data_IF_776695053470
#
_entry.id   IF_776695053470
#
_cell.length_a   1.000
_cell.length_b   1.000
_cell.length_c   1.000
_cell.angle_alpha   90.00
_cell.angle_beta   90.00
_cell.angle_gamma   90.00
#
_symmetry.space_group_name_H-M   'P 1'
#
loop_
_entity.id
_entity.type
_entity.pdbx_description
1 polymer ?
#
# COMPACT_ATOMS: atom_id res chain seq x y z
N UNK A 1 -17.08 -17.08 21.59
CA UNK A 1 -17.31 -15.70 20.64
C UNK A 1 -18.45 -16.35 19.43
N UNK A 2 -19.47 -15.78 19.80
CA UNK A 2 -20.81 -16.23 18.72
C UNK A 2 -19.96 -15.81 16.92
N UNK A 3 -20.70 -16.96 16.16
CA UNK A 3 -20.46 -16.90 15.00
C UNK A 3 -21.87 -16.13 14.50
N UNK A 4 -21.22 -15.27 13.14
CA UNK A 4 -22.06 -14.30 12.73
C UNK A 4 -21.87 -14.17 11.38
N UNK A 5 -22.86 -13.72 10.65
CA UNK A 5 -23.22 -13.61 9.08
C UNK A 5 -23.23 -12.04 8.78
N UNK A 6 -21.83 -10.91 8.38
CA UNK A 6 -22.16 -10.10 8.05
C UNK A 6 -22.64 -9.76 6.78
N UNK A 7 -23.19 -8.43 6.57
CA UNK A 7 -23.81 -7.85 5.47
C UNK A 7 -22.78 -7.47 4.29
N UNK A 8 -22.97 -7.93 3.03
CA UNK A 8 -22.05 -7.83 2.06
C UNK A 8 -22.67 -6.13 1.66
N UNK A 9 -21.59 -5.79 1.02
CA UNK A 9 -21.29 -4.43 0.71
C UNK A 9 -20.26 -4.63 -1.01
N UNK A 10 -20.72 -4.40 -2.04
CA UNK A 10 -20.03 -4.43 -3.15
C UNK A 10 -19.30 -3.31 -3.76
N UNK A 11 -18.24 -3.84 -3.95
CA UNK A 11 -17.17 -2.57 -4.44
C UNK A 11 -16.88 -2.84 -5.53
N UNK A 12 -17.50 -1.80 -7.28
CA UNK A 12 -17.16 -2.40 -8.27
C UNK A 12 -16.01 -1.24 -8.50
N UNK A 13 -15.03 -2.34 -9.22
CA UNK A 13 -13.63 -1.44 -9.30
C UNK A 13 -13.54 -1.56 -10.78
N UNK A 14 -13.34 -0.49 -11.19
CA UNK A 14 -13.90 -0.14 -13.15
C UNK A 14 -12.48 0.14 -13.39
N UNK A 15 -11.83 -0.15 -14.36
CA UNK A 15 -11.06 -0.17 -15.48
C UNK A 15 -10.74 0.86 -16.22
N UNK A 16 -9.87 1.96 -15.62
CA UNK A 16 -10.01 3.51 -16.17
C UNK A 16 -8.20 3.26 -17.14
N UNK A 17 -7.37 2.28 -16.95
CA UNK A 17 -6.36 2.18 -17.77
C UNK A 17 -6.53 3.04 -18.86
N UNK A 18 -5.33 3.47 -19.76
CA UNK A 18 -4.91 3.77 -21.20
C UNK A 18 -5.94 2.43 -21.91
N UNK A 19 -5.65 1.42 -21.69
CA UNK A 19 -6.15 0.48 -22.80
C UNK A 19 -7.07 -0.37 -22.70
N UNK A 20 -8.39 0.38 -21.46
CA UNK A 20 -9.61 0.33 -21.63
C UNK A 20 -10.63 1.09 -22.10
N UNK A 21 -10.12 2.38 -22.82
CA UNK A 21 -10.30 4.00 -23.59
C UNK A 21 -11.33 3.41 -24.31
N UNK A 22 -12.42 3.99 -24.73
CA UNK A 22 -13.25 3.51 -25.32
C UNK A 22 -14.83 2.46 -24.91
N UNK A 23 -14.18 2.22 -23.73
CA UNK A 23 -14.57 1.09 -22.92
C UNK A 23 -16.49 1.15 -21.43
N UNK A 24 -16.95 2.19 -21.63
CA UNK A 24 -17.32 3.28 -20.87
C UNK A 24 -18.66 2.95 -20.86
N UNK A 25 -19.17 2.65 -22.19
CA UNK A 25 -20.40 2.08 -22.59
C UNK A 25 -20.60 0.55 -22.11
N UNK A 26 -19.37 -0.16 -22.56
CA UNK A 26 -19.72 -1.59 -22.44
C UNK A 26 -19.37 -1.82 -20.32
N UNK A 27 -18.80 -1.26 -19.86
CA UNK A 27 -18.63 -0.92 -18.31
C UNK A 27 -19.80 -0.90 -17.81
N UNK A 28 -20.69 0.64 -18.26
CA UNK A 28 -21.76 1.10 -17.57
C UNK A 28 -22.94 -0.35 -17.69
N UNK A 29 -22.96 -0.53 -18.90
CA UNK A 29 -23.90 -2.15 -19.32
C UNK A 29 -23.96 -2.91 -18.78
N UNK A 30 -22.74 -3.80 -18.87
CA UNK A 30 -22.54 -4.46 -17.53
C UNK A 30 -22.31 -4.37 -16.63
N UNK A 31 -21.82 -3.10 -15.99
CA UNK A 31 -22.46 -2.97 -14.50
C UNK A 31 -23.92 -3.15 -13.92
N UNK A 32 -24.73 -2.18 -15.01
CA UNK A 32 -25.91 -2.44 -14.62
C UNK A 32 -26.84 -3.49 -14.62
N UNK A 33 -26.65 -4.37 -16.00
CA UNK A 33 -26.90 -5.77 -15.92
C UNK A 33 -27.17 -6.49 -14.82
N UNK A 34 -25.40 -6.24 -14.14
CA UNK A 34 -25.59 -7.29 -13.01
C UNK A 34 -25.96 -6.73 -11.72
N UNK A 35 -26.35 -5.75 -11.15
CA UNK A 35 -26.60 -4.83 -10.38
C UNK A 35 -28.38 -5.26 -10.67
N UNK A 36 -28.50 -5.58 -11.36
CA UNK A 36 -30.36 -5.89 -11.44
C UNK A 36 -30.34 -7.07 -11.43
N UNK A 37 -29.43 -8.26 -12.19
CA UNK A 37 -29.39 -9.49 -12.05
C UNK A 37 -29.45 -10.04 -10.56
N UNK A 38 -28.70 -9.41 -10.07
CA UNK A 38 -28.34 -9.87 -8.70
C UNK A 38 -28.89 -8.84 -7.38
N UNK A 39 -30.07 -8.23 -8.02
CA UNK A 39 -31.43 -7.57 -7.13
C UNK A 39 -30.49 -6.47 -6.08
N UNK A 40 -29.09 -6.01 -6.43
CA UNK A 40 -28.35 -5.02 -5.93
C UNK A 40 -29.07 -3.62 -5.15
N UNK A 41 -29.01 -3.38 -4.08
CA UNK A 41 -29.49 -1.78 -3.82
C UNK A 41 -28.54 -1.26 -3.89
N UNK A 42 -28.14 -0.44 -4.21
CA UNK A 42 -27.52 1.15 -4.33
C UNK A 42 -26.96 1.45 -3.01
N UNK A 43 -27.46 1.51 -1.88
CA UNK A 43 -26.78 1.60 -0.69
C UNK A 43 -25.62 0.75 -0.31
N UNK A 44 -25.54 -0.46 -0.67
CA UNK A 44 -24.88 -1.07 -0.83
C UNK A 44 -23.99 -1.56 -2.05
N UNK A 45 -23.96 -0.51 -2.36
CA UNK A 45 -22.93 -0.20 -3.62
C UNK A 45 -21.44 0.36 -3.33
N UNK A 46 -20.98 0.78 -4.10
CA UNK A 46 -19.46 1.65 -3.75
C UNK A 46 -18.79 1.38 -5.57
N UNK A 47 -18.86 2.37 -6.07
CA UNK A 47 -17.75 2.58 -7.32
C UNK A 47 -16.45 2.90 -7.45
N UNK A 48 -15.32 2.40 -7.16
CA UNK A 48 -13.89 2.57 -8.04
C UNK A 48 -13.99 3.07 -8.87
N UNK A 49 -13.00 3.89 -9.36
CA UNK A 49 -12.22 4.06 -10.76
C UNK A 49 -10.81 3.58 -10.57
N UNK A 50 -9.86 2.82 -11.40
CA UNK A 50 -8.90 2.54 -11.32
C UNK A 50 -8.35 2.56 -12.10
N UNK A 51 -6.72 3.21 -12.18
CA UNK A 51 -5.78 3.49 -13.31
C UNK A 51 -4.56 3.17 -12.30
N UNK A 52 -3.45 4.32 -12.81
CA UNK A 52 -2.67 4.76 -12.03
C UNK A 52 -3.02 4.83 -10.39
N UNK A 53 -4.27 5.66 -10.34
CA UNK A 53 -4.58 6.02 -9.09
C UNK A 53 -6.18 5.42 -8.99
N UNK A 54 -5.69 4.96 -7.52
CA UNK A 54 -7.49 4.57 -7.56
C UNK A 54 -8.62 5.92 -6.91
N UNK A 55 -9.71 5.70 -6.99
CA UNK A 55 -10.77 7.13 -6.84
C UNK A 55 -12.14 6.70 -6.39
N UNK A 56 -12.54 6.51 -5.16
CA UNK A 56 -13.80 6.35 -4.99
C UNK A 56 -14.55 7.04 -5.28
N UNK A 57 -15.95 6.97 -6.22
CA UNK A 57 -17.06 7.41 -6.35
C UNK A 57 -17.57 8.22 -5.00
N UNK A 58 -17.47 9.75 -4.88
CA UNK A 58 -18.26 10.34 -3.27
C UNK A 58 -19.50 10.12 -3.18
N UNK A 59 -20.32 9.63 -4.33
CA UNK A 59 -22.03 9.62 -4.71
C UNK A 59 -22.58 8.45 -5.52
N UNK A 60 -23.51 7.37 -4.80
CA UNK A 60 -24.23 6.49 -5.73
C UNK A 60 -24.69 6.78 -7.11
N UNK A 61 -25.01 8.53 -7.52
CA UNK A 61 -25.43 8.80 -8.02
C UNK A 61 -25.11 9.38 -9.53
N UNK A 62 -23.42 9.73 -9.12
CA UNK A 62 -22.89 10.47 -10.55
C UNK A 62 -21.83 9.30 -10.95
N UNK A 63 -21.73 8.38 -10.97
CA UNK A 63 -20.76 7.30 -11.33
C UNK A 63 -21.26 7.39 -12.29
N UNK A 64 -21.94 7.27 -13.16
CA UNK A 64 -22.32 6.67 -14.69
C UNK A 64 -21.50 8.05 -15.70
N UNK A 65 -22.06 9.63 -14.84
CA UNK A 65 -21.09 10.35 -15.29
C UNK A 65 -20.17 10.53 -15.32
N UNK A 66 -19.31 9.83 -14.03
CA UNK A 66 -17.85 10.40 -13.87
C UNK A 66 -17.27 8.79 -14.30
N UNK A 67 -17.87 7.67 -15.13
CA UNK A 67 -17.16 7.23 -15.96
C UNK A 67 -16.85 7.58 -17.56
N UNK A 68 -18.32 8.35 -17.75
CA UNK A 68 -18.22 8.80 -19.12
C UNK A 68 -17.50 9.96 -19.31
N UNK A 69 -17.17 11.05 -18.42
CA UNK A 69 -16.01 12.11 -17.94
C UNK A 69 -14.68 11.70 -17.49
N UNK A 70 -14.82 10.66 -16.86
CA UNK A 70 -13.13 10.03 -16.30
C UNK A 70 -12.35 10.19 -17.60
N UNK A 71 -10.70 10.42 -17.11
CA UNK A 71 -9.72 10.15 -18.00
C UNK A 71 -9.49 8.40 -18.15
N UNK A 72 -8.95 8.15 -19.29
CA UNK A 72 -8.80 6.96 -19.33
C UNK A 72 -7.05 6.67 -19.64
N UNK A 73 -6.19 6.68 -18.47
CA UNK A 73 -4.79 6.70 -18.32
C UNK A 73 -3.88 5.69 -18.26
N UNK A 74 -3.06 5.93 -18.00
CA UNK A 74 -1.72 5.34 -17.20
C UNK A 74 -2.41 3.25 -17.40
N UNK A 75 -1.92 2.44 -16.74
CA UNK A 75 -1.58 1.72 -16.00
C UNK A 75 -3.09 1.00 -15.02
N UNK A 76 -2.96 -0.09 -15.45
CA UNK A 76 -4.55 -0.66 -14.44
C UNK A 76 -3.35 -1.16 -13.06
N UNK A 77 -3.53 -0.53 -12.06
CA UNK A 77 -2.89 -0.66 -10.65
C UNK A 77 -3.84 -1.21 -9.50
N UNK A 78 -4.35 -2.73 -9.97
CA UNK A 78 -5.35 -3.19 -9.10
C UNK A 78 -5.46 -3.42 -8.01
N UNK A 79 -4.10 -3.48 -7.80
CA UNK A 79 -3.56 -3.94 -6.19
C UNK A 79 -3.81 -3.05 -5.39
N UNK A 80 -3.73 -1.46 -6.20
CA UNK A 80 -3.90 -0.47 -4.97
C UNK A 80 -5.11 -0.18 -4.48
N UNK A 81 -6.12 -0.02 -5.38
CA UNK A 81 -7.44 -0.67 -5.46
C UNK A 81 -8.26 -1.44 -4.30
N UNK A 82 -7.05 -2.92 -4.50
CA UNK A 82 -7.83 -3.64 -3.67
C UNK A 82 -7.23 -3.70 -2.01
N UNK A 83 -6.23 -3.17 -2.21
CA UNK A 83 -5.33 -2.66 -0.67
C UNK A 83 -6.43 -1.52 -0.26
N UNK A 84 -6.28 -0.63 -0.54
CA UNK A 84 -7.38 0.51 0.08
C UNK A 84 -8.85 0.24 0.27
N UNK A 85 -9.46 -0.66 -0.66
CA UNK A 85 -10.78 -1.65 -0.01
C UNK A 85 -10.31 -2.16 1.21
N UNK A 86 -10.49 -3.16 1.04
CA UNK A 86 -10.14 -4.10 2.00
C UNK A 86 -9.25 -2.94 3.67
N UNK A 87 -8.60 -2.33 3.65
CA UNK A 87 -7.86 -1.10 4.60
C UNK A 87 -9.35 -0.34 5.22
N UNK A 88 -9.83 0.13 3.89
CA UNK A 88 -10.61 1.20 4.44
C UNK A 88 -11.96 0.54 5.30
N UNK A 89 -12.71 -0.93 4.91
CA UNK A 89 -13.47 -1.73 5.25
C UNK A 89 -13.02 -2.43 6.60
N UNK A 90 -11.54 -2.74 7.27
CA UNK A 90 -11.30 -2.69 8.30
C UNK A 90 -11.02 -1.58 9.58
N UNK A 91 -10.95 -0.48 8.76
CA UNK A 91 -10.66 0.89 9.79
C UNK A 91 -12.36 1.19 10.23
N UNK A 92 -13.29 1.04 9.05
CA UNK A 92 -14.12 1.49 9.39
C UNK A 92 -15.32 0.95 10.72
N UNK A 93 -14.99 -0.91 11.11
CA UNK A 93 -15.24 -1.11 11.94
C UNK A 93 -16.55 -1.32 11.76
N UNK A 94 -17.20 -1.16 10.49
CA UNK A 94 -18.91 -1.49 10.51
C UNK A 94 -18.98 -3.15 10.05
N UNK A 95 -20.37 -3.29 10.39
CA UNK A 95 -21.26 -4.72 10.43
C UNK A 95 -20.34 -5.67 9.18
N UNK A 96 -20.45 -5.08 8.41
CA UNK A 96 -20.72 -5.33 7.00
C UNK A 96 -18.84 -5.81 6.28
N UNK A 97 -18.75 -6.36 5.13
CA UNK A 97 -17.51 -6.87 4.54
C UNK A 97 -17.91 -6.52 3.15
N UNK A 98 -16.70 -6.18 2.42
CA UNK A 98 -16.51 -5.81 1.33
C UNK A 98 -16.55 -7.07 -0.18
N UNK A 99 -17.02 -6.92 -0.92
CA UNK A 99 -17.79 -8.24 -1.97
C UNK A 99 -16.69 -7.31 -3.13
N UNK A 100 -15.26 -7.52 -3.45
CA UNK A 100 -15.04 -6.55 -4.37
C UNK A 100 -15.42 -7.28 -6.31
N UNK A 101 -15.93 -6.80 -6.96
CA UNK A 101 -16.18 -7.27 -8.37
C UNK A 101 -15.43 -6.14 -9.29
N UNK A 102 -14.20 -6.72 -9.93
CA UNK A 102 -13.18 -5.87 -10.94
C UNK A 102 -14.11 -5.62 -12.41
N UNK A 103 -14.29 -4.81 -13.11
CA UNK A 103 -14.67 -4.49 -14.18
C UNK A 103 -13.69 -4.36 -15.48
N UNK A 104 -13.33 -5.14 -16.35
CA UNK A 104 -12.42 -4.97 -17.20
C UNK A 104 -12.93 -6.16 -18.06
N UNK A 105 -11.97 -5.17 -20.01
CA UNK A 105 -11.74 -5.93 -20.92
C UNK A 105 -10.74 -7.22 -20.84
N UNK A 106 -9.53 -5.95 -20.25
CA UNK A 106 -7.85 -6.92 -20.71
C UNK A 106 -7.95 -6.95 -18.78
N UNK A 107 -8.52 -7.92 -18.31
CA UNK A 107 -8.20 -8.29 -16.94
C UNK A 107 -6.78 -8.69 -16.39
N UNK A 108 -5.76 -9.29 -17.76
CA UNK A 108 -4.31 -9.92 -17.66
C UNK A 108 -3.56 -8.52 -17.91
N UNK A 109 -3.92 -7.37 -17.87
CA UNK A 109 -2.83 -6.34 -17.88
C UNK A 109 -3.19 -5.51 -16.41
N UNK A 110 -3.86 -6.24 -15.28
CA UNK A 110 -3.71 -5.66 -14.13
C UNK A 110 -2.68 -5.88 -13.39
N UNK A 111 -1.69 -4.47 -12.73
CA UNK A 111 -0.90 -5.15 -12.18
C UNK A 111 -1.30 -5.40 -10.41
N UNK A 112 -0.97 -6.85 -10.11
CA UNK A 112 -1.46 -7.40 -8.96
C UNK A 112 0.09 -7.87 -8.09
N UNK A 113 -0.27 -7.87 -6.89
CA UNK A 113 1.10 -8.66 -5.92
C UNK A 113 0.46 -10.44 -6.62
N UNK A 114 1.70 -11.20 -5.81
CA UNK A 114 1.55 -12.69 -5.71
C UNK A 114 0.90 -13.11 -4.76
N UNK A 115 0.34 -12.34 -4.09
CA UNK A 115 -0.36 -12.48 -2.43
C UNK A 115 -1.05 -10.84 -1.87
N UNK A 116 -2.09 -11.09 -0.78
CA UNK A 116 -2.62 -9.89 0.05
C UNK A 116 -2.50 -10.51 1.06
N UNK A 117 -1.81 -11.63 1.49
CA UNK A 117 -1.96 -12.73 2.97
C UNK A 117 -1.19 -11.54 4.10
N UNK A 118 -0.73 -10.45 3.62
CA UNK A 118 -0.41 -9.54 4.74
C UNK A 118 -1.70 -9.05 5.05
N UNK A 119 -2.49 -8.87 4.41
CA UNK A 119 -3.33 -8.24 5.20
C UNK A 119 -4.98 -9.15 5.10
N UNK A 120 -4.29 -10.57 5.53
CA UNK A 120 -5.42 -11.41 5.48
C UNK A 120 -6.07 -11.22 6.98
N UNK A 121 -5.99 -9.78 8.07
CA UNK A 121 -6.71 -9.85 9.07
C UNK A 121 -8.14 -8.80 8.76
N UNK A 122 -7.83 -8.12 7.80
CA UNK A 122 -8.54 -7.40 6.99
C UNK A 122 -9.88 -8.15 6.16
N UNK A 123 -9.68 -9.63 5.43
CA UNK A 123 -11.28 -10.13 5.53
C UNK A 123 -11.11 -11.53 6.15
N UNK A 124 -11.72 -11.52 7.43
CA UNK A 124 -11.91 -13.05 7.72
C UNK A 124 -12.58 -13.72 7.28
N UNK A 125 -13.67 -13.15 6.61
CA UNK A 125 -14.46 -14.46 5.61
C UNK A 125 -13.84 -15.09 5.06
N UNK A 126 -12.23 -15.29 4.52
CA UNK A 126 -11.95 -15.59 3.57
C UNK A 126 -12.75 -15.55 1.85
N UNK A 127 -12.39 -14.15 1.46
CA UNK A 127 -12.91 -13.86 0.40
C UNK A 127 -12.18 -13.43 -0.84
N UNK A 128 -12.63 -13.71 -1.94
CA UNK A 128 -11.90 -13.75 -3.68
C UNK A 128 -12.31 -12.66 -3.49
N UNK A 129 -11.95 -11.78 -4.53
CA UNK A 129 -12.32 -10.74 -5.42
C UNK A 129 -12.86 -11.55 -6.80
N UNK A 130 -13.72 -10.81 -7.42
CA UNK A 130 -14.77 -11.82 -8.68
C UNK A 130 -14.02 -10.51 -9.69
N UNK A 131 -14.11 -10.90 -11.18
CA UNK A 131 -13.39 -10.12 -12.21
C UNK A 131 -15.48 -10.33 -13.03
N UNK A 132 -15.80 -9.49 -13.06
CA UNK A 132 -16.77 -9.64 -14.26
C UNK A 132 -16.29 -9.52 -15.81
N UNK A 133 -15.98 -10.17 -16.50
CA UNK A 133 -15.26 -10.15 -17.58
C UNK A 133 -15.95 -9.37 -18.85
N UNK A 134 -15.15 -9.80 -20.19
CA UNK A 134 -16.03 -8.81 -21.07
C UNK A 134 -17.77 -9.55 -21.93
N UNK A 135 -17.65 -10.97 -21.21
CA UNK A 135 -18.68 -12.07 -21.64
C UNK A 135 -19.73 -11.34 -20.58
N UNK A 136 -19.49 -10.68 -19.35
CA UNK A 136 -20.13 -10.81 -18.48
C UNK A 136 -20.22 -11.77 -17.45
N UNK A 137 -19.45 -12.78 -17.89
CA UNK A 137 -19.33 -13.98 -16.93
C UNK A 137 -18.65 -13.81 -15.52
N UNK A 138 -18.57 -13.88 -14.31
CA UNK A 138 -18.26 -13.43 -13.21
C UNK A 138 -17.02 -14.85 -12.99
N UNK A 139 -16.22 -14.24 -12.46
CA UNK A 139 -14.77 -15.54 -12.54
C UNK A 139 -13.53 -14.76 -11.25
N UNK A 140 -13.84 -15.88 -10.40
CA UNK A 140 -13.39 -15.85 -9.17
C UNK A 140 -11.94 -15.75 -9.06
N UNK A 141 -11.05 -14.93 -8.10
CA UNK A 141 -9.89 -14.67 -7.58
C UNK A 141 -9.47 -14.92 -6.53
N UNK A 142 -8.59 -15.62 -6.00
CA UNK A 142 -8.40 -15.88 -4.53
C UNK A 142 -7.32 -14.71 -4.03
N UNK A 143 -7.74 -13.77 -3.29
CA UNK A 143 -6.84 -12.75 -2.52
C UNK A 143 -5.51 -13.23 -2.02
N UNK A 144 -5.26 -14.99 -1.07
CA UNK A 144 -4.48 -15.26 -0.32
C UNK A 144 -3.53 -16.13 -1.45
N UNK A 145 -3.42 -15.96 -2.86
CA UNK A 145 -2.73 -17.04 -3.43
C UNK A 145 -2.97 -16.32 -4.70
N UNK A 146 -1.80 -16.05 -5.61
CA UNK A 146 -1.81 -16.06 -6.95
C UNK A 146 -3.13 -15.19 -8.13
N UNK A 147 -3.37 -14.05 -7.45
CA UNK A 147 -4.55 -13.23 -7.72
C UNK A 147 -5.12 -12.83 -9.07
N UNK A 148 -4.00 -13.02 -9.70
CA UNK A 148 -4.05 -12.96 -11.02
C UNK A 148 -4.76 -14.18 -11.83
N UNK A 149 -4.85 -15.15 -11.35
CA UNK A 149 -5.39 -16.21 -12.01
C UNK A 149 -6.44 -16.62 -11.37
N UNK A 150 -7.79 -16.63 -12.26
CA UNK A 150 -9.03 -17.27 -11.74
C UNK A 150 -9.17 -18.45 -11.84
N UNK A 151 -9.61 -18.89 -10.73
CA UNK A 151 -10.14 -20.28 -10.37
C UNK A 151 -10.94 -21.14 -10.62
N UNK A 152 -12.54 -20.63 -10.64
CA UNK A 152 -13.53 -21.17 -11.09
C UNK A 152 -14.50 -19.88 -11.25
N UNK A 153 -15.55 -19.95 -12.14
CA UNK A 153 -16.97 -18.86 -12.16
C UNK A 153 -17.55 -19.52 -10.72
N UNK A 154 -18.25 -18.25 -10.00
CA UNK A 154 -18.69 -18.59 -9.03
C UNK A 154 -19.43 -17.16 -7.86
N UNK A 155 -20.40 -17.55 -7.56
CA UNK A 155 -21.21 -16.04 -7.08
C UNK A 155 -20.41 -15.92 -5.69
N UNK A 156 -20.63 -14.55 -5.44
CA UNK A 156 -20.22 -14.27 -3.44
C UNK A 156 -21.26 -14.77 -2.62
N UNK A 157 -20.41 -15.81 -1.84
CA UNK A 157 -21.15 -16.28 -0.53
C UNK A 157 -20.81 -15.90 0.49
N UNK A 158 -21.54 -15.32 1.32
CA UNK A 158 -21.78 -15.18 3.06
C UNK A 158 -20.71 -16.27 3.70
N UNK A 159 -19.19 -16.14 4.66
CA UNK A 159 -18.93 -16.57 5.12
C UNK A 159 -18.89 -16.38 6.54
N UNK A 160 -19.24 -17.38 7.39
CA UNK A 160 -19.57 -16.66 8.74
C UNK A 160 -18.17 -16.28 9.45
N UNK A 161 -18.36 -15.53 10.44
CA UNK A 161 -16.52 -15.25 11.15
C UNK A 161 -17.38 -15.17 12.51
N UNK A 162 -16.35 -15.07 13.81
CA UNK A 162 -16.65 -14.56 14.53
C UNK A 162 -16.27 -13.28 15.40
N UNK A 163 -17.76 -12.63 16.01
CA UNK A 163 -17.55 -11.37 16.80
C UNK A 163 -16.78 -10.95 18.04
N UNK A 164 -15.69 -10.77 18.17
CA UNK A 164 -15.00 -10.08 19.32
C UNK A 164 -15.25 -8.61 19.70
N UNK A 165 -15.63 -8.44 21.74
CA UNK A 165 -16.07 -9.63 22.03
C UNK A 165 -17.19 -10.52 22.49
N UNK A 166 -18.03 -9.75 21.67
CA UNK A 166 -19.32 -10.10 21.21
C UNK A 166 -20.02 -9.49 20.12
N UNK A 167 -21.13 -10.21 19.55
CA UNK A 167 -21.94 -10.24 18.23
C UNK A 167 -22.54 -8.44 18.73
N UNK A 168 -23.04 -8.14 19.89
CA UNK A 168 -23.81 -7.04 20.10
C UNK A 168 -22.83 -5.55 19.81
N UNK A 169 -21.38 -6.05 20.05
CA UNK A 169 -20.42 -4.57 20.66
C UNK A 169 -19.25 -5.27 20.06
N UNK A 170 -19.50 -6.06 18.53
CA UNK A 170 -17.93 -6.34 17.81
C UNK A 170 -17.22 -4.92 17.79
N UNK A 171 -15.76 -5.05 18.14
CA UNK A 171 -14.51 -4.18 18.13
C UNK A 171 -13.90 -5.01 16.66
N UNK A 172 -14.05 -6.13 16.63
CA UNK A 172 -13.65 -7.31 15.51
C UNK A 172 -13.82 -8.16 14.94
N UNK A 173 -13.50 -8.49 13.60
CA UNK A 173 -14.22 -10.13 13.27
C UNK A 173 -13.48 -10.86 13.03
N UNK A 174 -12.81 -12.15 13.24
CA UNK A 174 -12.17 -13.25 13.43
C UNK A 174 -12.63 -13.98 12.56
N UNK A 175 -12.17 -14.69 11.69
CA UNK A 175 -11.96 -15.91 10.48
C UNK A 175 -12.61 -16.78 11.57
N UNK A 176 -13.72 -17.73 10.72
CA UNK A 176 -14.32 -19.03 11.42
C UNK A 176 -13.78 -20.31 11.42
N UNK A 177 -12.34 -20.04 11.09
CA UNK A 177 -11.46 -21.29 10.73
C UNK A 177 -11.35 -21.77 12.48
N UNK A 178 -10.52 -23.18 11.90
CA UNK A 178 -9.36 -23.68 13.16
C UNK A 178 -8.51 -22.98 14.00
N UNK A 179 -7.68 -21.86 13.36
CA UNK A 179 -6.56 -21.07 13.52
C UNK A 179 -6.63 -20.12 14.69
N UNK A 180 -5.53 -20.20 15.07
CA UNK A 180 -5.18 -18.71 16.36
C UNK A 180 -5.18 -17.45 15.42
N UNK A 181 -6.17 -16.59 15.65
CA UNK A 181 -6.22 -15.26 14.94
C UNK A 181 -5.24 -14.12 16.12
N UNK A 182 -4.88 -13.36 15.30
CA UNK A 182 -4.02 -12.35 16.03
C UNK A 182 -4.19 -10.87 15.43
N UNK A 183 -4.50 -10.10 16.39
CA UNK A 183 -5.33 -8.57 15.40
C UNK A 183 -4.76 -7.78 16.19
N UNK A 184 -4.82 -6.14 16.07
CA UNK A 184 -4.39 -4.98 16.82
C UNK A 184 -5.42 -4.58 16.91
N UNK A 185 -6.04 -4.07 18.67
CA UNK A 185 -7.10 -2.98 19.61
C UNK A 185 -6.55 -2.25 18.76
N UNK A 186 -7.71 -0.88 18.56
CA UNK A 186 -7.59 0.42 17.82
C UNK A 186 -6.92 1.12 19.38
N UNK A 187 -5.96 0.91 19.90
CA UNK A 187 -5.32 1.70 21.18
C UNK A 187 -4.02 1.60 20.97
N UNK A 188 -3.69 0.83 19.51
CA UNK A 188 -2.24 0.40 20.16
C UNK A 188 -1.44 1.45 18.85
N UNK A 189 -0.71 2.41 19.50
CA UNK A 189 -0.26 3.49 18.68
C UNK A 189 1.21 3.14 18.70
N UNK A 190 1.82 1.84 18.07
CA UNK A 190 2.86 0.85 18.09
C UNK A 190 4.03 1.48 19.65
N UNK A 191 3.44 0.60 20.36
CA UNK A 191 4.10 0.97 21.77
C UNK A 191 5.60 0.74 22.36
N UNK A 192 5.94 1.22 22.96
CA UNK A 192 7.54 1.35 23.36
C UNK A 192 7.78 1.06 25.10
N UNK A 193 7.18 -0.12 25.02
CA UNK A 193 7.49 -1.13 26.18
C UNK A 193 8.41 -1.20 26.28
N UNK A 194 9.35 -1.34 27.72
CA UNK A 194 10.54 -2.19 27.63
C UNK A 194 10.40 -3.59 27.48
N UNK A 195 10.91 -3.87 25.99
CA UNK A 195 10.83 -5.34 25.92
C UNK A 195 11.48 -6.29 26.98
N UNK A 196 12.41 -5.76 27.63
CA UNK A 196 12.94 -6.63 29.14
C UNK A 196 12.19 -7.46 29.74
N UNK A 197 10.92 -6.41 30.07
CA UNK A 197 9.94 -7.46 30.63
C UNK A 197 9.36 -8.31 29.96
N UNK A 198 9.13 -8.87 28.51
CA UNK A 198 7.56 -9.20 27.57
C UNK A 198 8.76 -10.70 28.17
N UNK A 199 7.67 -11.71 28.26
CA UNK A 199 7.73 -13.14 27.64
C UNK A 199 8.02 -13.21 25.90
N UNK A 200 8.92 -14.13 26.02
CA UNK A 200 8.61 -14.41 24.36
C UNK A 200 7.66 -14.78 23.37
N UNK A 201 7.04 -15.12 24.11
CA UNK A 201 5.42 -15.44 23.43
C UNK A 201 4.84 -13.16 23.13
N UNK A 202 5.03 -12.94 24.11
CA UNK A 202 4.15 -11.31 24.17
C UNK A 202 5.70 -10.36 22.86
N UNK A 203 6.28 -10.97 23.04
CA UNK A 203 7.21 -10.35 22.22
C UNK A 203 7.47 -10.72 20.66
N UNK A 204 6.84 -11.81 20.28
CA UNK A 204 5.95 -12.16 19.10
C UNK A 204 4.80 -11.41 19.01
N UNK A 205 3.63 -11.20 19.87
CA UNK A 205 2.60 -10.66 19.56
C UNK A 205 2.49 -9.34 19.03
N UNK A 206 3.61 -8.76 19.99
CA UNK A 206 4.33 -7.56 19.64
C UNK A 206 4.71 -7.03 17.81
N UNK A 207 5.40 -7.99 17.71
CA UNK A 207 5.88 -8.05 16.48
C UNK A 207 4.93 -7.92 15.45
N UNK A 208 3.80 -8.92 15.69
CA UNK A 208 2.64 -8.92 14.41
C UNK A 208 1.84 -8.01 14.89
N UNK A 209 1.85 -6.92 15.87
CA UNK A 209 0.79 -5.87 15.99
C UNK A 209 1.70 -5.08 15.84
N UNK A 210 2.67 -4.62 15.56
CA UNK A 210 3.87 -3.70 15.05
C UNK A 210 3.88 -4.01 13.22
N UNK A 211 3.61 -5.45 12.82
CA UNK A 211 3.69 -5.84 11.30
C UNK A 211 1.99 -5.34 10.94
N UNK A 212 1.06 -5.63 11.48
CA UNK A 212 -0.45 -5.02 11.18
C UNK A 212 -0.44 -3.48 11.15
N UNK A 213 -0.10 -3.03 11.89
CA UNK A 213 0.36 -1.62 12.31
C UNK A 213 0.70 -0.91 11.19
N UNK A 214 1.67 -1.29 10.79
CA UNK A 214 2.68 -1.18 9.18
C UNK A 214 1.62 -1.31 8.19
N UNK A 215 0.98 -2.18 7.76
CA UNK A 215 -0.28 -1.72 6.49
C UNK A 215 -1.14 -1.03 6.86
N UNK A 216 -1.55 -1.33 8.06
CA UNK A 216 -2.88 -0.06 8.23
C UNK A 216 -2.46 1.05 8.62
N UNK A 217 -1.32 1.17 8.36
CA UNK A 217 -0.51 3.00 8.51
C UNK A 217 0.27 3.52 7.15
N UNK A 218 0.23 3.54 6.01
CA UNK A 218 1.32 3.43 5.46
C UNK A 218 1.97 4.95 5.17
N UNK A 219 1.46 5.71 5.77
CA UNK A 219 1.65 7.10 5.73
C UNK A 219 2.69 7.38 7.18
N UNK A 220 3.06 6.03 8.27
CA UNK A 220 4.35 6.01 8.61
C UNK A 220 5.26 5.09 8.74
N UNK A 221 5.33 4.28 7.41
CA UNK A 221 6.36 3.00 7.05
C UNK A 221 7.60 3.31 7.80
N UNK A 222 8.39 4.69 6.97
CA UNK A 222 9.72 4.30 7.61
C UNK A 222 10.46 4.52 8.95
N UNK A 223 9.58 5.37 9.66
CA UNK A 223 9.78 5.23 11.34
C UNK A 223 9.18 4.20 11.90
N UNK A 224 8.18 3.70 11.57
CA UNK A 224 7.92 2.59 12.52
C UNK A 224 8.17 0.96 11.97
N UNK A 225 8.64 1.12 10.39
CA UNK A 225 9.11 -0.13 9.72
C UNK A 225 10.70 -0.06 10.35
N UNK A 226 11.33 1.03 10.66
CA UNK A 226 13.03 1.03 11.92
C UNK A 226 12.15 0.77 13.13
N UNK A 227 11.21 1.18 13.86
CA UNK A 227 10.97 0.65 15.18
C UNK A 227 10.87 -1.12 15.21
N UNK A 228 10.34 -1.33 13.96
CA UNK A 228 9.69 -3.03 13.87
C UNK A 228 11.26 -3.98 14.12
N UNK A 229 12.33 -3.55 13.17
CA UNK A 229 13.37 -3.95 12.95
C UNK A 229 14.65 -4.03 14.57
N UNK A 230 14.10 -2.69 14.90
CA UNK A 230 14.81 -2.79 16.24
C UNK A 230 13.99 -3.78 17.49
N UNK A 231 12.77 -3.90 17.35
CA UNK A 231 11.70 -5.05 18.24
C UNK A 231 12.54 -6.54 17.76
N UNK A 232 12.61 -6.74 16.38
CA UNK A 232 13.34 -7.96 16.10
C UNK A 232 14.52 -8.23 16.64
N UNK A 233 15.41 -7.17 16.30
CA UNK A 233 16.72 -7.33 17.12
C UNK A 233 16.91 -7.67 18.60
N UNK A 234 16.27 -6.76 18.94
CA UNK A 234 16.07 -7.03 20.44
C UNK A 234 15.49 -8.14 21.45
N UNK A 235 14.60 -8.79 20.12
CA UNK A 235 13.79 -9.71 20.73
C UNK A 235 14.41 -11.06 20.00
N UNK A 236 15.35 -11.06 19.54
CA UNK A 236 15.60 -12.32 18.45
C UNK A 236 14.79 -13.01 17.90
N UNK A 237 13.45 -12.54 17.57
CA UNK A 237 12.66 -12.62 16.25
C UNK A 237 12.91 -12.38 14.85
N UNK A 238 12.73 -12.99 14.03
CA UNK A 238 13.02 -12.44 12.64
C UNK A 238 11.27 -12.32 12.39
N UNK A 239 11.80 -10.65 11.56
CA UNK A 239 10.23 -9.78 11.27
C UNK A 239 10.75 -10.23 9.70
N UNK A 240 9.76 -9.55 8.63
CA UNK A 240 9.80 -8.94 7.33
C UNK A 240 10.90 -8.29 6.89
N UNK A 241 10.97 -7.43 8.09
CA UNK A 241 12.21 -6.50 7.24
C UNK A 241 13.90 -6.97 7.87
N UNK A 242 14.06 -8.53 8.64
CA UNK A 242 15.29 -9.09 8.73
C UNK A 242 15.35 -10.43 8.33
N UNK A 243 14.31 -11.09 7.42
CA UNK A 243 14.05 -12.60 7.33
C UNK A 243 15.52 -12.11 5.77
N UNK A 244 15.84 -11.31 5.42
CA UNK A 244 16.61 -11.71 4.34
C UNK A 244 18.00 -11.70 4.13
N UNK A 245 18.60 -11.89 5.79
CA UNK A 245 19.88 -12.46 6.23
C UNK A 245 20.62 -13.32 6.19
N UNK A 246 20.68 -14.33 4.98
CA UNK A 246 21.90 -15.52 4.94
C UNK A 246 23.34 -15.12 5.70
N UNK A 247 23.72 -15.58 6.40
CA UNK A 247 25.36 -15.42 7.12
C UNK A 247 26.02 -16.85 6.22
N UNK A 248 26.80 -16.88 5.76
CA UNK A 248 27.95 -17.77 5.06
C UNK A 248 28.96 -18.23 5.79
N UNK A 249 29.38 -17.12 6.43
CA UNK A 249 30.35 -17.31 8.04
C UNK A 249 30.51 -16.58 8.66
N UNK A 250 31.39 -17.08 10.05
CA UNK A 250 31.77 -15.68 11.00
C UNK A 250 31.69 -14.84 10.76
N UNK A 251 32.73 -14.12 9.95
CA UNK A 251 32.81 -12.93 9.36
C UNK A 251 31.50 -11.69 9.40
N UNK A 252 30.82 -12.91 8.38
CA UNK A 252 29.40 -11.97 8.15
C UNK A 252 28.82 -11.88 9.24
N UNK A 253 28.66 -12.85 10.25
CA UNK A 253 28.05 -13.21 11.26
C UNK A 253 28.64 -11.63 12.34
N UNK A 254 29.76 -11.62 12.85
CA UNK A 254 30.44 -10.59 12.96
C UNK A 254 29.98 -9.25 12.76
N UNK A 255 29.94 -9.06 11.37
CA UNK A 255 29.46 -7.86 11.22
C UNK A 255 28.18 -7.45 10.90
N UNK A 256 27.23 -8.30 10.92
CA UNK A 256 25.91 -8.18 11.15
C UNK A 256 25.68 -7.74 12.56
N UNK A 257 26.05 -8.48 13.64
CA UNK A 257 25.92 -8.03 14.71
C UNK A 257 26.33 -6.86 15.23
N UNK A 258 27.75 -6.30 14.52
CA UNK A 258 28.06 -4.58 14.90
C UNK A 258 27.07 -3.59 14.16
N UNK A 259 26.49 -4.39 13.23
CA UNK A 259 25.52 -3.42 12.25
C UNK A 259 24.29 -3.09 12.76
N UNK A 260 24.07 -4.24 13.88
CA UNK A 260 22.52 -4.50 14.69
C UNK A 260 22.47 -3.85 15.75
N UNK A 261 23.83 -3.72 15.98
CA UNK A 261 24.46 -3.18 17.84
C UNK A 261 24.12 -1.10 17.26
N UNK A 262 24.86 -1.16 15.90
CA UNK A 262 25.18 0.63 15.43
C UNK A 262 23.62 0.80 15.05
N UNK A 263 22.80 0.21 14.68
CA UNK A 263 21.34 0.54 14.18
C UNK A 263 20.32 0.44 15.69
N UNK A 264 20.68 0.05 16.66
CA UNK A 264 20.36 0.14 18.28
C UNK A 264 20.42 1.31 19.13
N UNK A 265 22.04 1.25 18.92
CA UNK A 265 22.52 2.85 19.24
C UNK A 265 21.84 3.85 18.60
N UNK A 266 21.29 4.25 17.29
CA UNK A 266 20.75 5.14 16.49
C UNK A 266 21.95 5.83 15.77
N UNK A 267 23.17 5.56 15.63
CA UNK A 267 23.98 6.68 14.93
C UNK A 267 23.27 6.88 13.50
N UNK A 268 23.37 8.46 13.56
CA UNK A 268 22.49 9.32 12.68
C UNK A 268 23.51 9.02 11.11
N UNK A 269 24.74 8.19 11.39
CA UNK A 269 25.83 8.38 10.10
C UNK A 269 25.57 7.06 9.40
N UNK A 270 24.66 6.11 9.80
CA UNK A 270 24.11 4.83 9.03
C UNK A 270 22.48 5.44 7.99
N UNK A 271 21.57 6.45 8.52
CA UNK A 271 20.68 7.12 8.01
C UNK A 271 20.75 7.43 6.53
N UNK A 272 22.07 7.93 6.63
CA UNK A 272 22.46 8.68 4.77
C UNK A 272 23.55 7.83 4.36
N UNK A 273 22.33 6.96 3.83
CA UNK A 273 23.07 5.40 3.45
C UNK A 273 24.15 6.18 2.59
N UNK A 274 25.67 5.04 2.80
CA UNK A 274 27.17 6.01 2.41
C UNK A 274 26.89 6.66 0.84
N UNK A 275 26.37 7.56 1.15
CA UNK A 275 26.34 9.27 0.45
C UNK A 275 27.46 9.72 0.86
N UNK A 276 28.73 9.61 0.53
CA UNK A 276 30.30 10.77 0.31
C UNK A 276 28.96 12.52 0.43
N UNK A 277 28.60 12.65 0.77
CA UNK A 277 28.10 13.97 1.00
C UNK A 277 29.17 14.81 0.26
N UNK A 278 28.98 14.92 -0.94
CA UNK A 278 29.39 16.18 -1.37
C UNK A 278 28.76 17.50 -0.85
N UNK A 279 29.42 18.13 0.11
CA UNK A 279 29.24 19.80 0.55
C UNK A 279 28.89 20.38 -0.42
N UNK A 280 27.38 20.50 -0.52
CA UNK A 280 27.06 22.10 -2.12
C UNK A 280 28.04 22.79 -2.00
N UNK A 281 28.43 23.86 -2.61
CA UNK A 281 29.62 24.58 -2.38
C UNK A 281 28.48 25.69 -1.59
N UNK A 282 29.15 26.28 -0.59
CA UNK A 282 28.61 27.30 0.79
C UNK A 282 28.29 28.60 -0.27
N UNK A 283 27.46 28.91 -0.01
CA UNK A 283 26.72 30.50 -1.07
C UNK A 283 27.56 31.62 -0.80
N UNK A 284 28.98 31.44 -0.13
CA UNK A 284 30.12 32.20 -0.05
C UNK A 284 30.90 31.52 -0.96
N UNK A 285 31.34 30.41 -0.96
CA UNK A 285 32.23 30.21 -2.45
C UNK A 285 31.54 30.44 -3.93
N UNK A 286 30.14 30.62 -3.85
CA UNK A 286 29.44 31.04 -4.83
C UNK A 286 29.39 32.16 -5.43
N UNK A 287 28.92 33.09 -4.11
CA UNK A 287 29.56 34.10 -4.41
C UNK A 287 31.18 34.79 -4.77
N UNK A 288 31.91 34.09 -4.17
CA UNK A 288 33.34 34.79 -4.53
C UNK A 288 33.84 33.90 -6.04
N UNK A 289 33.46 33.13 -6.24
CA UNK A 289 33.69 32.15 -8.02
C UNK A 289 33.22 32.79 -8.64
N UNK A 290 31.78 33.98 -8.60
CA UNK A 290 30.88 34.72 -9.11
C UNK A 290 31.44 36.44 -9.93
N UNK A 291 32.06 36.73 -8.66
CA UNK A 291 32.26 37.82 -7.98
C UNK A 291 33.74 38.01 -9.12
N UNK A 292 34.63 37.06 -9.40
CA UNK A 292 36.07 36.34 -9.83
C UNK A 292 35.93 36.69 -11.37
N UNK A 293 34.39 35.62 -11.81
CA UNK A 293 34.27 35.94 -12.68
C UNK A 293 33.76 37.41 -13.10
N UNK A 294 33.28 38.16 -12.31
CA UNK A 294 32.63 39.37 -13.17
C UNK A 294 33.95 40.09 -13.17
N UNK A 295 34.88 40.06 -12.10
CA UNK A 295 36.34 40.88 -12.08
C UNK A 295 37.15 40.62 -13.24
N UNK A 296 37.02 39.43 -13.87
CA UNK A 296 37.66 38.72 -14.63
C UNK A 296 37.27 39.23 -16.23
N UNK A 297 36.16 38.80 -16.21
CA UNK A 297 35.32 40.03 -17.46
C UNK A 297 35.73 41.54 -17.50
N UNK A 298 35.63 42.12 -16.46
CA UNK A 298 35.98 43.47 -16.40
C UNK A 298 37.18 43.68 -17.00
N UNK A 299 38.47 43.23 -16.00
CA UNK A 299 39.57 43.23 -16.71
C UNK A 299 40.07 42.74 -18.37
N UNK A 300 39.23 41.71 -18.96
CA UNK A 300 39.28 41.32 -20.48
C UNK A 300 38.68 42.64 -21.20
N UNK A 301 37.31 42.81 -20.02
CA UNK A 301 36.87 43.92 -21.35
C UNK A 301 38.05 45.15 -21.50
N UNK A 302 38.32 45.61 -20.39
CA UNK A 302 39.17 46.76 -20.16
C UNK A 302 40.56 46.75 -21.13
N UNK A 303 41.45 45.24 -20.68
CA UNK A 303 42.38 44.79 -21.69
C UNK A 303 41.76 44.91 -23.34
N UNK A 304 40.38 44.58 -24.22
CA UNK A 304 39.92 44.12 -25.04
C UNK A 304 39.82 45.96 -25.73
N UNK A 305 39.85 46.75 -24.47
CA UNK A 305 39.85 48.31 -25.48
C UNK A 305 41.08 48.97 -25.21
N UNK A 306 41.39 48.88 -24.25
CA UNK A 306 43.20 48.92 -24.64
C UNK A 306 44.49 48.36 -26.04
N UNK A 307 43.31 47.56 -26.37
CA UNK A 307 43.86 47.02 -27.49
C UNK A 307 43.13 47.22 -29.04
N UNK A 308 41.81 47.91 -28.56
CA UNK A 308 41.71 48.34 -29.51
C UNK A 308 41.64 50.30 -30.17
N UNK A 309 42.80 51.27 -28.59
CA UNK A 309 42.73 51.59 -28.30
C UNK A 309 44.37 52.34 -29.18
N UNK A 310 44.74 50.94 -29.36
CA UNK A 310 46.44 50.77 -30.23
C UNK A 310 46.31 50.93 -31.37
N UNK A 311 45.58 50.80 -32.50
CA UNK A 311 45.25 50.62 -33.57
C UNK A 311 44.45 51.61 -34.26
N UNK A 312 44.59 52.24 -34.19
CA UNK A 312 44.11 53.95 -34.68
C UNK A 312 45.01 54.89 -34.20
N UNK A 313 45.55 55.59 -35.41
CA UNK A 313 46.93 56.21 -35.76
C UNK A 313 47.32 57.14 -34.82
#
# INVERSE_FOLDING_TARGET
MPKVFRKPVYHFLIDMSKQAAGSEKTFLHRLSKFMKENRLIRSDVRIGLVSQRYKLTDQQETWPEDLRKGKFSGGFFLENAIRQTLLENYRSGISSYSVMVVISNNFGQAILPDSFSELSFCYPEKLFFYELNAKGQLLKHALDHQPGLAVRPGQPRPAPVYAWPDHRRAARWLRADAGPAVFSLSSFNGITEPLASLSKWEKGLLCAAQEQFKHLHPEHQTVKGRHLLKTGFRSGLLTSESAFIALENEAQKRALLKKQEDMLNGDPLLDAGEEIRMDEPSLSMLLTCGALLVVAAFIFKSRRRHRLAGKVH
#
